data_IF_515362710799
#
_entry.id   IF_515362710799
#
_cell.length_a   1.000
_cell.length_b   1.000
_cell.length_c   1.000
_cell.angle_alpha   90.00
_cell.angle_beta   90.00
_cell.angle_gamma   90.00
#
_symmetry.space_group_name_H-M   'P 1'
#
loop_
_entity.id
_entity.type
_entity.pdbx_description
1 polymer ?
#
# COMPACT_ATOMS: atom_id res chain seq x y z
N UNK A 1 -35.42 -1.59 50.90
CA UNK A 1 -34.38 -0.48 50.13
C UNK A 1 -33.14 -0.96 49.67
N UNK A 2 -33.88 -1.11 48.19
CA UNK A 2 -32.73 -1.63 47.18
C UNK A 2 -31.76 -0.83 46.62
N UNK A 3 -30.10 -1.46 47.04
CA UNK A 3 -29.00 -0.63 46.58
C UNK A 3 -29.41 -0.91 44.87
N UNK A 4 -29.54 -0.45 43.95
CA UNK A 4 -28.92 0.06 42.75
C UNK A 4 -27.76 0.06 42.25
N UNK A 5 -27.04 -1.10 42.11
CA UNK A 5 -26.12 -0.96 41.06
C UNK A 5 -26.72 -1.35 39.73
N UNK A 6 -26.73 -0.25 38.84
CA UNK A 6 -26.72 -0.42 37.10
C UNK A 6 -25.81 -0.05 36.60
N UNK A 7 -24.67 -0.89 36.14
CA UNK A 7 -24.42 -1.10 35.06
C UNK A 7 -24.26 -0.46 33.81
N UNK A 8 -22.95 0.30 33.55
CA UNK A 8 -21.69 -0.45 32.98
C UNK A 8 -22.33 0.10 31.47
N UNK A 9 -21.91 1.29 30.47
CA UNK A 9 -21.48 1.18 29.38
C UNK A 9 -20.51 1.00 29.08
N UNK A 10 -19.41 -0.36 28.37
CA UNK A 10 -18.76 -0.22 27.18
C UNK A 10 -18.93 -0.80 26.16
N UNK A 11 -19.66 0.81 25.46
CA UNK A 11 -19.83 -0.23 24.31
C UNK A 11 -19.16 1.72 23.29
N UNK A 12 -18.05 1.83 22.68
CA UNK A 12 -17.61 2.69 21.47
C UNK A 12 -16.44 1.99 21.30
N UNK A 13 -16.24 0.71 21.01
CA UNK A 13 -15.48 0.40 19.77
C UNK A 13 -15.53 1.04 18.34
N UNK A 14 -14.75 1.99 18.46
CA UNK A 14 -14.76 3.10 17.61
C UNK A 14 -14.14 1.96 15.85
N UNK A 15 -14.80 1.82 15.72
CA UNK A 15 -15.11 1.71 13.50
C UNK A 15 -14.19 2.17 13.16
N UNK A 16 -12.98 2.20 12.59
CA UNK A 16 -12.25 3.48 12.23
C UNK A 16 -13.11 3.63 10.91
N UNK A 17 -13.46 4.72 10.21
CA UNK A 17 -14.18 4.98 8.78
C UNK A 17 -12.88 4.09 7.58
N UNK A 18 -13.89 3.61 6.73
CA UNK A 18 -13.00 3.10 5.55
C UNK A 18 -12.28 4.10 4.76
N UNK A 19 -11.56 4.42 3.52
CA UNK A 19 -11.04 4.97 2.89
C UNK A 19 -12.99 5.13 2.10
N UNK A 20 -13.61 4.42 1.58
CA UNK A 20 -14.58 5.15 0.93
C UNK A 20 -15.84 5.74 1.41
N UNK A 21 -15.48 5.59 3.07
CA UNK A 21 -16.23 6.18 3.64
C UNK A 21 -15.90 7.59 3.49
N UNK A 22 -14.97 7.88 3.99
CA UNK A 22 -13.87 8.97 3.77
C UNK A 22 -14.02 9.94 2.94
N UNK A 23 -13.98 8.95 2.06
CA UNK A 23 -13.61 9.72 0.08
C UNK A 23 -15.64 9.91 0.37
N UNK A 24 -16.60 9.25 0.74
CA UNK A 24 -18.14 9.94 0.28
C UNK A 24 -18.25 11.09 1.27
N UNK A 25 -17.82 11.08 2.74
CA UNK A 25 -17.94 12.24 3.32
C UNK A 25 -17.39 13.34 3.18
N UNK A 26 -16.36 13.48 2.27
CA UNK A 26 -15.73 14.50 1.86
C UNK A 26 -16.37 14.81 0.81
N UNK A 27 -17.11 14.07 -0.08
CA UNK A 27 -18.04 14.45 -1.01
C UNK A 27 -19.31 14.85 -0.84
N UNK A 28 -19.76 14.61 0.75
CA UNK A 28 -20.83 15.02 1.07
C UNK A 28 -21.07 16.17 1.59
N UNK A 29 -19.73 16.73 2.29
CA UNK A 29 -19.70 17.97 3.27
C UNK A 29 -18.53 18.53 2.70
N UNK A 30 -17.88 18.29 1.52
CA UNK A 30 -16.83 19.00 1.42
C UNK A 30 -15.60 19.32 2.51
N UNK A 31 -15.43 19.00 3.90
CA UNK A 31 -14.90 19.12 4.92
C UNK A 31 -13.58 18.50 4.38
N UNK A 32 -11.92 19.34 4.82
CA UNK A 32 -11.07 18.70 4.47
C UNK A 32 -10.27 17.49 5.48
N UNK A 33 -10.83 17.67 6.43
CA UNK A 33 -10.53 17.10 7.51
C UNK A 33 -10.46 15.04 7.77
N UNK A 34 -11.77 15.09 6.48
CA UNK A 34 -11.77 13.48 5.42
C UNK A 34 -10.58 13.15 4.73
N UNK A 35 -9.88 14.02 4.10
CA UNK A 35 -9.16 13.98 3.35
C UNK A 35 -7.56 13.66 4.37
N UNK A 36 -7.51 14.72 5.21
CA UNK A 36 -6.10 14.83 6.58
C UNK A 36 -6.08 13.33 6.98
N UNK A 37 -7.73 12.92 7.44
CA UNK A 37 -7.68 11.42 7.96
C UNK A 37 -7.42 10.47 7.27
N UNK A 38 -7.28 10.54 5.65
CA UNK A 38 -7.07 9.33 4.93
C UNK A 38 -5.54 9.72 4.48
N UNK A 39 -4.79 10.77 4.21
CA UNK A 39 -3.51 11.15 3.58
C UNK A 39 -2.94 10.35 5.14
N UNK A 40 -3.36 10.47 6.19
CA UNK A 40 -2.71 10.52 7.51
C UNK A 40 -2.41 8.73 7.62
N UNK A 41 -2.87 7.73 6.94
CA UNK A 41 -2.68 6.74 6.99
C UNK A 41 -1.46 5.99 5.87
N UNK A 42 -1.28 6.77 5.08
CA UNK A 42 -0.76 6.98 3.89
C UNK A 42 0.59 7.32 4.26
N UNK A 43 0.89 8.36 5.01
CA UNK A 43 1.64 9.16 4.96
C UNK A 43 3.70 8.18 5.30
N UNK A 44 3.37 7.49 6.37
CA UNK A 44 4.55 6.37 6.59
C UNK A 44 4.87 5.54 5.60
N UNK A 45 4.10 4.97 4.93
CA UNK A 45 3.84 4.39 4.19
C UNK A 45 4.66 4.80 2.16
N UNK A 46 3.80 5.74 2.54
CA UNK A 46 4.39 6.81 0.68
C UNK A 46 5.92 7.54 1.40
N UNK A 47 5.89 7.72 2.09
CA UNK A 47 7.27 8.44 2.33
C UNK A 47 8.29 7.26 2.58
N UNK A 48 8.27 6.22 3.16
CA UNK A 48 9.46 5.31 2.96
C UNK A 48 9.29 4.94 1.32
N UNK A 49 8.42 4.45 0.56
CA UNK A 49 8.21 4.22 -0.68
C UNK A 49 9.34 5.18 -1.72
N UNK A 50 8.61 6.56 -1.45
CA UNK A 50 9.38 7.92 -2.10
C UNK A 50 10.89 7.75 -1.64
N UNK A 51 11.38 7.43 -0.09
CA UNK A 51 12.66 7.08 0.25
C UNK A 51 13.12 6.16 -0.92
N UNK A 52 12.83 4.94 -1.23
CA UNK A 52 13.16 3.78 -1.54
C UNK A 52 13.59 4.04 -3.16
N UNK A 53 12.14 4.86 -4.20
CA UNK A 53 12.49 5.39 -5.40
C UNK A 53 13.44 6.13 -5.56
N UNK A 54 13.50 7.02 -4.76
CA UNK A 54 14.53 8.28 -4.86
C UNK A 54 15.68 7.56 -4.03
N UNK A 55 16.26 6.17 -4.11
CA UNK A 55 17.24 5.65 -3.61
C UNK A 55 18.22 6.02 -2.23
N UNK A 56 17.42 6.90 -1.49
CA UNK A 56 17.50 7.16 -0.28
C UNK A 56 17.85 8.60 -0.10
N UNK A 57 17.54 9.52 -1.22
CA UNK A 57 17.72 10.79 -1.61
C UNK A 57 16.61 11.34 -0.73
N UNK A 58 16.81 12.29 0.48
CA UNK A 58 15.85 12.87 1.22
C UNK A 58 15.11 14.15 1.05
N UNK A 59 15.76 14.56 -0.20
CA UNK A 59 15.03 15.71 -0.65
C UNK A 59 14.20 15.32 -1.74
N UNK A 60 14.97 14.53 -2.88
CA UNK A 60 14.46 14.21 -3.90
C UNK A 60 12.93 13.24 -3.12
N UNK A 61 13.32 12.54 -2.60
CA UNK A 61 11.98 11.70 -1.64
C UNK A 61 11.02 12.99 -0.96
N UNK A 62 11.19 13.93 -0.41
CA UNK A 62 9.91 14.57 0.17
C UNK A 62 9.30 15.40 -0.36
N UNK A 63 9.90 15.71 -1.87
CA UNK A 63 9.43 16.37 -3.07
C UNK A 63 8.63 15.40 -4.24
N UNK A 64 8.60 14.01 -4.02
CA UNK A 64 8.53 12.99 -4.98
C UNK A 64 6.99 13.04 -4.20
N UNK A 65 7.07 12.82 -2.69
CA UNK A 65 6.06 12.46 -1.82
C UNK A 65 5.11 13.48 -1.70
N UNK A 66 5.57 14.86 -2.03
CA UNK A 66 4.45 16.14 -1.66
C UNK A 66 3.84 15.70 -2.99
N UNK A 67 4.46 15.97 -4.02
CA UNK A 67 3.89 16.19 -5.25
C UNK A 67 3.16 15.00 -5.38
N UNK A 68 3.22 13.91 -5.35
CA UNK A 68 2.27 12.42 -5.19
C UNK A 68 1.11 12.94 -4.36
N UNK A 69 0.94 13.33 -3.08
CA UNK A 69 -0.05 13.79 -2.28
C UNK A 69 -1.11 14.99 -2.97
N UNK A 70 -0.21 16.01 -3.72
CA UNK A 70 -1.21 16.76 -4.36
C UNK A 70 -1.66 16.48 -5.51
N UNK A 71 -1.25 15.31 -6.56
CA UNK A 71 -2.00 15.08 -7.41
C UNK A 71 -2.94 13.59 -7.34
N UNK A 72 -2.81 13.44 -6.44
CA UNK A 72 -3.70 12.33 -5.74
C UNK A 72 -5.14 12.99 -5.16
N UNK A 73 -5.01 14.51 -4.42
CA UNK A 73 -5.98 15.49 -3.98
C UNK A 73 -6.56 15.95 -4.98
N UNK A 74 -6.13 16.56 -6.43
CA UNK A 74 -6.22 16.60 -7.66
C UNK A 74 -7.87 15.61 -7.95
N UNK A 75 -7.03 14.28 -8.00
CA UNK A 75 -7.93 13.34 -8.65
C UNK A 75 -8.81 12.85 -7.97
N UNK A 76 -9.24 13.01 -6.36
CA UNK A 76 -10.19 12.29 -5.80
C UNK A 76 -10.98 13.96 -6.42
N UNK A 77 -10.61 15.21 -5.77
CA UNK A 77 -11.29 16.37 -6.20
C UNK A 77 -12.43 16.07 -7.67
N UNK A 78 -11.46 15.36 -8.71
CA UNK A 78 -12.26 15.43 -9.58
C UNK A 78 -12.85 14.08 -10.31
N UNK A 79 -12.79 13.38 -9.25
CA UNK A 79 -13.70 11.77 -9.33
C UNK A 79 -13.71 11.15 -8.13
N UNK A 80 -14.96 11.30 -7.46
CA UNK A 80 -15.76 10.79 -6.00
C UNK A 80 -15.28 9.58 -5.58
N UNK A 81 -15.16 8.67 -6.67
CA UNK A 81 -14.94 7.59 -6.04
C UNK A 81 -13.45 7.19 -7.55
N UNK A 82 -12.51 7.31 -7.21
CA UNK A 82 -11.29 7.17 -7.84
C UNK A 82 -10.43 5.70 -7.95
N UNK A 83 -11.46 4.87 -7.12
CA UNK A 83 -10.89 3.57 -7.06
C UNK A 83 -9.84 3.11 -5.87
N UNK A 84 -9.24 2.33 -5.62
CA UNK A 84 -8.12 2.16 -4.69
C UNK A 84 -7.51 3.48 -4.39
N UNK A 85 -7.27 4.19 -3.52
CA UNK A 85 -6.26 5.12 -2.69
C UNK A 85 -4.88 4.61 -3.26
N UNK A 86 -4.40 3.48 -2.36
CA UNK A 86 -3.33 3.05 -2.83
C UNK A 86 -3.01 2.37 -4.77
N UNK A 87 -3.51 2.05 -5.00
CA UNK A 87 -3.29 1.48 -6.60
C UNK A 87 -3.13 3.10 -6.95
N UNK A 88 -3.71 4.01 -6.79
CA UNK A 88 -3.48 5.60 -6.98
C UNK A 88 -1.88 5.79 -6.50
N UNK A 89 -1.66 5.76 -5.34
CA UNK A 89 -0.53 6.44 -4.52
C UNK A 89 0.71 5.84 -5.35
N UNK A 90 0.45 4.91 -5.30
CA UNK A 90 1.42 3.97 -6.38
C UNK A 90 1.60 4.59 -7.75
N UNK A 91 0.85 4.12 -8.32
CA UNK A 91 0.97 4.77 -9.68
C UNK A 91 1.26 6.31 -10.09
N UNK A 92 0.87 6.79 -9.36
CA UNK A 92 1.15 8.63 -9.52
C UNK A 92 3.16 8.68 -9.24
N UNK A 93 3.37 8.07 -7.85
CA UNK A 93 4.86 8.13 -7.19
C UNK A 93 5.91 7.29 -7.88
N UNK A 94 4.88 6.00 -9.06
CA UNK A 94 6.12 5.81 -9.69
C UNK A 94 6.54 6.49 -11.34
N UNK A 95 5.10 7.06 -12.05
CA UNK A 95 5.11 7.53 -13.08
C UNK A 95 6.35 9.20 -12.75
N UNK A 96 5.96 9.81 -11.58
CA UNK A 96 6.70 10.79 -11.18
C UNK A 96 7.93 10.59 -10.73
N UNK A 97 8.80 9.48 -10.38
CA UNK A 97 10.10 8.49 -10.08
C UNK A 97 10.40 8.84 -11.64
N UNK A 98 10.08 7.74 -12.64
CA UNK A 98 10.37 7.67 -13.57
C UNK A 98 10.80 8.85 -14.73
N UNK A 99 9.32 9.82 -14.50
CA UNK A 99 9.80 11.49 -14.68
C UNK A 99 10.99 11.91 -14.47
N UNK A 100 11.30 12.00 -12.87
CA UNK A 100 12.83 12.55 -12.73
C UNK A 100 13.61 11.99 -13.22
N UNK A 101 13.84 10.65 -12.89
CA UNK A 101 15.15 9.86 -13.79
C UNK A 101 15.26 10.13 -15.34
N UNK A 102 14.41 10.56 -16.09
CA UNK A 102 14.14 10.53 -17.55
C UNK A 102 14.70 12.24 -17.98
N UNK A 103 14.81 12.87 -16.86
CA UNK A 103 15.14 14.32 -17.30
C UNK A 103 16.56 14.13 -16.97
N UNK A 104 17.29 13.86 -16.14
CA UNK A 104 18.83 13.19 -15.87
C UNK A 104 19.17 12.27 -17.11
N UNK A 105 20.40 13.37 -17.81
CA UNK A 105 20.75 12.74 -18.98
C UNK A 105 21.24 11.72 -18.81
N UNK A 106 22.37 11.41 -17.53
CA UNK A 106 23.05 10.10 -16.71
C UNK A 106 21.94 9.55 -16.15
N UNK A 107 21.00 9.73 -16.24
CA UNK A 107 20.09 8.36 -15.32
C UNK A 107 19.15 7.85 -16.39
N UNK A 108 18.96 8.42 -17.50
CA UNK A 108 17.94 7.29 -18.69
C UNK A 108 18.00 6.29 -18.76
N UNK A 109 19.09 5.71 -18.42
CA UNK A 109 18.95 4.04 -18.75
C UNK A 109 18.46 3.17 -17.71
N UNK A 110 18.58 4.60 -16.31
CA UNK A 110 17.83 3.80 -15.13
C UNK A 110 16.61 4.11 -14.97
N UNK A 111 16.16 4.87 -15.17
CA UNK A 111 14.69 5.45 -15.95
C UNK A 111 13.94 4.46 -16.51
N UNK A 112 14.80 3.42 -17.79
CA UNK A 112 14.76 2.81 -18.36
C UNK A 112 13.90 1.52 -17.62
N UNK A 113 15.03 1.26 -16.88
CA UNK A 113 14.75 0.04 -15.94
C UNK A 113 14.06 0.14 -14.73
N UNK A 114 14.07 1.04 -14.17
CA UNK A 114 12.97 1.52 -13.27
C UNK A 114 11.49 1.60 -13.85
N UNK A 115 11.49 2.07 -15.11
CA UNK A 115 9.81 1.74 -15.99
C UNK A 115 9.41 0.42 -15.97
N UNK A 116 10.60 -0.33 -16.41
CA UNK A 116 10.14 -2.02 -16.50
C UNK A 116 10.05 -2.42 -15.58
N UNK A 117 11.11 -2.28 -14.43
CA UNK A 117 10.46 -3.20 -12.75
C UNK A 117 9.19 -2.70 -12.52
N UNK A 118 8.67 -1.51 -12.58
CA UNK A 118 7.08 -0.50 -12.10
C UNK A 118 5.98 -1.33 -13.13
N UNK A 119 6.42 -1.28 -14.71
CA UNK A 119 5.42 -2.00 -15.18
C UNK A 119 5.11 -3.59 -14.93
N UNK A 120 5.99 -3.98 -14.60
CA UNK A 120 6.20 -5.78 -13.75
C UNK A 120 5.49 -5.90 -12.49
N UNK A 121 5.80 -4.72 -11.57
CA UNK A 121 4.98 -4.53 -10.62
C UNK A 121 3.13 -4.30 -10.53
N UNK A 122 3.22 -3.29 -11.39
CA UNK A 122 1.49 -2.85 -11.88
C UNK A 122 0.85 -3.53 -12.29
N UNK A 123 1.49 -4.69 -13.03
CA UNK A 123 0.89 -6.12 -13.72
C UNK A 123 0.21 -6.68 -12.48
N UNK A 124 0.70 -6.77 -11.28
CA UNK A 124 0.56 -7.38 -9.67
C UNK A 124 -0.44 -6.63 -9.29
N UNK A 125 -0.77 -5.14 -9.54
CA UNK A 125 -1.40 -4.54 -7.96
C UNK A 125 -2.27 -4.05 -8.91
N UNK A 126 -2.85 -3.86 -10.21
CA UNK A 126 -3.33 -3.43 -11.19
C UNK A 126 -4.39 -4.54 -11.08
N UNK A 127 -4.23 -5.45 -11.07
CA UNK A 127 -5.71 -6.95 -10.57
C UNK A 127 -6.24 -6.85 -9.10
N UNK A 128 -6.15 -5.93 -8.79
CA UNK A 128 -6.70 -5.85 -7.34
C UNK A 128 -6.77 -5.09 -6.12
N UNK A 129 -8.20 -4.27 -6.39
CA UNK A 129 -8.57 -3.34 -5.74
C UNK A 129 -8.46 -3.80 -3.89
N UNK A 130 -7.57 -3.16 -3.46
CA UNK A 130 -8.41 -3.37 -1.68
C UNK A 130 -6.95 -2.65 -0.75
N UNK A 131 -7.15 -1.81 0.12
CA UNK A 131 -6.21 -0.67 0.54
C UNK A 131 -5.15 -1.82 1.40
N UNK A 132 -3.96 -0.94 0.95
CA UNK A 132 -3.06 -1.13 1.61
C UNK A 132 -3.66 -1.02 3.33
N UNK A 133 -2.71 -2.18 3.71
CA UNK A 133 -2.98 -2.90 5.35
C UNK A 133 -2.61 -1.59 6.24
N UNK A 134 -3.06 -1.28 7.07
CA UNK A 134 -3.23 -0.47 8.47
C UNK A 134 -1.39 -0.57 9.61
N UNK A 135 -1.27 -0.15 10.15
CA UNK A 135 -0.06 -0.66 10.89
C UNK A 135 -0.29 -1.66 11.70
N UNK A 136 -1.53 -2.51 12.27
CA UNK A 136 -1.97 -3.73 12.37
C UNK A 136 -1.39 -4.78 11.53
N UNK A 137 -1.85 -4.13 10.03
CA UNK A 137 -2.07 -5.40 9.31
C UNK A 137 -0.44 -5.51 8.99
N UNK A 138 1.10 -4.69 9.66
CA UNK A 138 2.27 -5.29 9.58
C UNK A 138 2.29 -6.34 10.17
N UNK A 139 1.62 -6.62 11.52
CA UNK A 139 1.96 -7.86 12.44
C UNK A 139 1.04 -8.65 11.88
N UNK A 140 0.06 -8.94 10.96
CA UNK A 140 -0.79 -9.62 10.70
C UNK A 140 -0.40 -9.99 8.93
N UNK A 141 0.11 -9.12 8.53
CA UNK A 141 1.48 -9.78 7.42
C UNK A 141 2.33 -10.67 7.75
N UNK A 142 3.18 -10.13 8.77
CA UNK A 142 4.14 -11.28 9.41
C UNK A 142 3.16 -12.61 9.78
N UNK A 143 2.19 -12.55 10.42
CA UNK A 143 1.80 -14.11 10.69
C UNK A 143 1.15 -14.83 9.69
N UNK A 144 0.50 -14.06 8.83
CA UNK A 144 0.45 -14.39 7.64
C UNK A 144 1.35 -14.99 6.58
N UNK A 145 2.45 -14.53 6.15
CA UNK A 145 3.61 -14.77 5.88
C UNK A 145 4.32 -16.24 6.62
N UNK A 146 4.56 -16.35 7.81
CA UNK A 146 4.47 -17.84 8.46
C UNK A 146 3.49 -18.91 8.01
N UNK A 147 2.29 -18.67 7.32
CA UNK A 147 1.67 -19.56 6.56
C UNK A 147 1.79 -20.11 5.11
N UNK A 148 2.84 -19.19 4.55
CA UNK A 148 3.27 -19.78 3.10
C UNK A 148 4.80 -20.42 3.51
N UNK A 149 4.89 -21.24 2.70
CA UNK A 149 5.97 -22.42 2.23
C UNK A 149 6.81 -22.13 0.73
N UNK A 150 8.58 -22.51 1.57
CA UNK A 150 9.58 -21.93 0.27
C UNK A 150 9.59 -20.54 -0.16
N UNK A 151 9.49 -20.78 -1.29
CA UNK A 151 9.41 -19.64 -2.23
C UNK A 151 8.32 -18.93 -2.20
N UNK A 152 6.99 -19.01 -2.30
CA UNK A 152 5.80 -18.35 -1.63
C UNK A 152 6.30 -17.32 -0.16
N UNK A 153 6.49 -17.96 0.69
CA UNK A 153 7.10 -17.19 2.23
C UNK A 153 8.18 -16.16 1.32
N UNK A 154 9.15 -16.57 0.89
CA UNK A 154 10.38 -16.16 0.62
C UNK A 154 10.25 -14.36 -0.32
N UNK A 155 9.65 -14.95 -1.49
CA UNK A 155 9.42 -13.95 -2.62
C UNK A 155 8.50 -12.96 -1.63
N UNK A 156 7.56 -13.34 -1.09
CA UNK A 156 6.64 -12.40 -0.38
C UNK A 156 6.73 -11.77 0.64
N UNK A 157 7.54 -12.48 1.69
CA UNK A 157 8.23 -11.56 2.41
C UNK A 157 9.65 -10.31 2.02
N UNK A 158 10.33 -11.00 0.77
CA UNK A 158 10.93 -10.01 0.17
C UNK A 158 10.09 -8.39 -0.40
N UNK A 159 9.24 -8.95 -1.11
CA UNK A 159 8.25 -8.03 -1.87
C UNK A 159 7.61 -6.94 -1.09
N UNK A 160 6.72 -8.06 0.15
CA UNK A 160 5.47 -7.19 0.60
C UNK A 160 6.28 -6.60 2.31
N UNK A 161 7.06 -7.03 2.60
CA UNK A 161 7.87 -6.32 4.20
C UNK A 161 8.87 -5.61 3.59
N UNK A 162 9.89 -6.15 2.84
CA UNK A 162 11.26 -5.35 2.36
C UNK A 162 11.32 -4.19 1.12
N UNK A 163 10.08 -4.43 0.47
CA UNK A 163 9.83 -3.74 -0.57
C UNK A 163 10.59 -4.10 -2.05
N UNK A 164 10.99 -5.66 -2.36
CA UNK A 164 12.43 -5.74 -3.40
C UNK A 164 11.46 -6.04 -4.32
N UNK A 165 12.38 -5.30 -5.35
CA UNK A 165 11.67 -5.94 -6.79
C UNK A 165 11.45 -7.34 -7.37
N UNK A 166 11.07 -7.57 -8.74
CA UNK A 166 10.89 -9.22 -9.10
C UNK A 166 12.65 -9.51 -9.07
N UNK A 167 13.54 -8.16 -9.83
CA UNK A 167 14.78 -8.30 -10.11
C UNK A 167 15.56 -9.15 -8.77
N UNK A 168 15.73 -8.21 -7.31
CA UNK A 168 16.50 -8.16 -6.50
C UNK A 168 15.79 -9.92 -6.10
N UNK A 169 14.49 -10.14 -5.93
CA UNK A 169 13.93 -11.25 -5.65
C UNK A 169 14.57 -12.62 -6.56
N UNK A 170 14.51 -12.44 -7.68
CA UNK A 170 15.28 -13.19 -8.81
C UNK A 170 16.83 -13.25 -8.33
N UNK A 171 17.41 -12.22 -8.37
CA UNK A 171 19.28 -11.96 -7.87
C UNK A 171 19.42 -13.01 -6.39
N UNK A 172 18.23 -12.69 -5.70
CA UNK A 172 18.53 -13.53 -4.12
C UNK A 172 18.53 -14.69 -4.06
N UNK A 173 17.40 -15.41 -4.48
CA UNK A 173 16.09 -16.33 -4.58
C UNK A 173 16.43 -17.51 -5.69
N UNK A 174 18.29 -17.24 -6.94
CA UNK A 174 18.16 -17.75 -7.91
C UNK A 174 17.22 -18.24 -9.16
N UNK A 175 15.89 -18.10 -8.66
CA UNK A 175 15.20 -18.61 -9.54
C UNK A 175 14.25 -17.71 -10.71
N UNK A 176 13.81 -18.39 -11.61
CA UNK A 176 13.35 -17.48 -13.05
C UNK A 176 12.19 -16.56 -12.39
N UNK A 177 12.06 -15.84 -13.20
CA UNK A 177 11.32 -14.79 -12.93
C UNK A 177 9.66 -14.85 -13.19
N UNK A 178 9.44 -15.57 -14.06
CA UNK A 178 7.94 -16.68 -14.05
C UNK A 178 7.35 -17.31 -12.57
N UNK A 179 8.74 -17.91 -12.18
CA UNK A 179 8.67 -18.88 -11.14
C UNK A 179 8.25 -17.85 -9.81
N UNK A 180 9.44 -16.75 -9.90
CA UNK A 180 9.20 -15.49 -8.64
C UNK A 180 7.74 -15.06 -8.67
N UNK A 181 7.41 -14.58 -10.41
CA UNK A 181 5.56 -14.32 -10.63
C UNK A 181 4.52 -14.56 -10.02
N UNK A 182 4.95 -16.21 -10.03
CA UNK A 182 3.57 -17.48 -9.78
C UNK A 182 3.87 -17.18 -8.28
N UNK A 183 5.01 -17.36 -7.21
CA UNK A 183 5.30 -17.69 -5.85
C UNK A 183 4.54 -16.54 -5.63
N UNK A 184 4.79 -15.05 -5.96
CA UNK A 184 3.79 -14.00 -5.21
C UNK A 184 2.59 -13.96 -5.49
N UNK A 185 2.29 -14.32 -7.09
CA UNK A 185 0.77 -14.68 -6.87
C UNK A 185 -0.13 -15.31 -6.14
N UNK A 186 0.34 -16.42 -5.55
CA UNK A 186 -0.37 -17.96 -5.11
C UNK A 186 0.20 -16.81 -3.60
N UNK A 187 1.27 -16.72 -2.92
CA UNK A 187 1.58 -15.68 -1.72
C UNK A 187 0.83 -15.08 -1.21
N UNK A 188 0.32 -14.17 -2.34
CA UNK A 188 -0.84 -12.92 -2.15
C UNK A 188 -2.40 -13.94 -1.68
N UNK A 189 -2.62 -14.58 -3.15
CA UNK A 189 -4.09 -15.12 -2.83
C UNK A 189 -4.49 -15.67 -1.39
N UNK A 190 -2.92 -16.72 -1.01
CA UNK A 190 -3.18 -17.09 1.06
C UNK A 190 -3.18 -15.99 1.67
N UNK A 191 -2.57 -15.43 1.34
CA UNK A 191 -1.92 -13.95 2.55
C UNK A 191 -3.42 -13.57 2.70
N UNK A 192 -3.79 -12.80 1.32
CA UNK A 192 -5.50 -12.64 1.43
C UNK A 192 -6.48 -13.40 1.86
N UNK A 193 -6.66 -14.02 1.88
CA UNK A 193 -7.66 -15.23 2.32
C UNK A 193 -7.32 -15.29 3.97
N UNK A 194 -6.21 -15.51 4.20
CA UNK A 194 -6.04 -15.62 5.75
C UNK A 194 -6.32 -13.94 6.41
N UNK A 195 -5.72 -13.11 5.80
CA UNK A 195 -6.05 -11.87 6.35
C UNK A 195 -8.04 -11.60 6.46
N UNK A 196 -8.60 -12.14 5.71
CA UNK A 196 -9.83 -11.70 5.35
C UNK A 196 -10.63 -13.13 6.53
N UNK A 197 -9.89 -13.91 6.84
CA UNK A 197 -10.60 -14.78 8.27
C UNK A 197 -10.11 -14.28 9.09
N UNK A 198 -8.91 -13.74 10.21
CA UNK A 198 -8.84 -12.54 10.53
C UNK A 198 -9.36 -11.58 11.14
N UNK A 199 -9.65 -11.18 10.16
CA UNK A 199 -10.72 -9.78 10.23
C UNK A 199 -12.07 -10.06 10.32
N UNK A 200 -12.53 -11.03 10.29
CA UNK A 200 -14.05 -11.82 10.18
C UNK A 200 -13.80 -12.27 12.20
N UNK A 201 -12.96 -12.98 12.17
CA UNK A 201 -12.69 -13.36 13.97
C UNK A 201 -12.78 -12.30 15.10
N UNK A 202 -12.44 -11.41 14.59
CA UNK A 202 -12.20 -10.05 15.27
C UNK A 202 -13.50 -9.14 15.54
N UNK A 203 -13.72 -9.29 14.21
CA UNK A 203 -15.65 -8.34 14.31
C UNK A 203 -16.79 -9.07 14.69
N UNK A 204 -16.32 -10.55 15.76
CA UNK A 204 -17.51 -11.46 15.79
C UNK A 204 -17.58 -11.41 17.35
#
# INVERSE_FOLDING_TARGET
MHSLYSSSNPEQSSISPTDADLLRAFAEDGREDHLLLLLSRYETALYGYSLKLMRGNEEAARDLYQETVYRLLIKIRSEPQPGSINALLFLIANGLAVDYFRRSKQESAYASELSRELKLKHGYFASQNKPIPEPDDRDWLKRGLQTLDGLQAEASRQFFLEGASYREIVADTGEPLSRVKSALQHGKRKLRTWLLRQYRKENR
#
